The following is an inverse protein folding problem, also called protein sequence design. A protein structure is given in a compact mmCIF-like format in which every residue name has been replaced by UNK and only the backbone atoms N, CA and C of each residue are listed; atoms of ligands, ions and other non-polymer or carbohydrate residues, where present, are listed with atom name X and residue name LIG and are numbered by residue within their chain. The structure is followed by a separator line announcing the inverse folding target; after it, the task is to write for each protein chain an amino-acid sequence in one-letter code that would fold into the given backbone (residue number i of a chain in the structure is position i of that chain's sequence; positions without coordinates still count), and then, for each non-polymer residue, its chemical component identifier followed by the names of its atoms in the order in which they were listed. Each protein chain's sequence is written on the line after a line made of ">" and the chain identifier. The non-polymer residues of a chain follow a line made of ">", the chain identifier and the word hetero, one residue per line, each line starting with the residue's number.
data_IF_398966529774
#
_entry.id   IF_398966529774
#
_cell.length_a   1.000
_cell.length_b   1.000
_cell.length_c   1.000
_cell.angle_alpha   90.00
_cell.angle_beta   90.00
_cell.angle_gamma   90.00
#
_symmetry.space_group_name_H-M   'P 1'
#
loop_
_entity.id
_entity.type
_entity.pdbx_description
1 polymer ?
#
# COMPACT_ATOMS: atom_id res chain seq x y z
N UNK A 1 7.51 -0.71 -0.18
CA UNK A 1 6.08 0.03 -0.53
C UNK A 1 6.41 0.76 -2.64
N UNK A 2 7.41 1.63 -2.75
CA UNK A 2 7.44 2.66 -3.19
C UNK A 2 8.05 1.84 -4.94
N UNK A 3 8.75 1.08 -4.67
CA UNK A 3 9.57 -0.06 -5.80
C UNK A 3 8.88 -1.10 -6.63
N UNK A 4 8.00 -1.92 -5.23
CA UNK A 4 7.42 -2.79 -5.77
C UNK A 4 5.88 -2.19 -6.56
N UNK A 5 5.12 -0.87 -6.15
CA UNK A 5 4.21 -0.80 -6.48
C UNK A 5 4.42 0.03 -7.65
N UNK A 6 5.14 0.31 -8.10
CA UNK A 6 5.75 1.08 -9.42
C UNK A 6 4.88 0.57 -10.55
N UNK A 7 4.86 -0.81 -10.57
CA UNK A 7 4.14 -1.61 -11.63
C UNK A 7 3.04 -1.59 -12.21
N UNK A 8 2.18 -0.18 -11.21
CA UNK A 8 0.87 -0.53 -11.30
C UNK A 8 1.02 1.51 -12.01
N UNK A 9 2.08 2.00 -12.37
CA UNK A 9 2.34 3.35 -13.26
C UNK A 9 2.68 2.44 -14.55
N UNK A 10 3.71 1.58 -14.45
CA UNK A 10 4.31 1.17 -15.79
C UNK A 10 3.55 0.20 -16.59
N UNK A 11 2.67 -0.60 -16.00
CA UNK A 11 1.22 -1.19 -16.50
C UNK A 11 0.23 -0.23 -17.01
N UNK A 12 -0.03 0.78 -16.69
CA UNK A 12 -1.16 1.77 -17.02
C UNK A 12 -0.09 2.59 -18.07
N UNK A 13 1.29 3.20 -18.08
CA UNK A 13 1.61 3.48 -19.23
C UNK A 13 2.15 2.91 -20.26
N UNK A 14 2.33 1.59 -20.27
CA UNK A 14 2.75 1.02 -21.48
C UNK A 14 1.07 0.66 -22.46
N UNK A 15 0.10 0.40 -21.44
CA UNK A 15 -1.66 -0.01 -22.50
C UNK A 15 -2.05 1.29 -22.63
N UNK A 16 -2.30 2.43 -21.90
CA UNK A 16 -2.69 4.03 -22.19
C UNK A 16 -1.58 5.01 -22.69
N UNK A 17 -0.35 4.84 -22.75
CA UNK A 17 0.66 5.86 -23.43
C UNK A 17 0.62 6.95 -22.39
N UNK A 18 -0.39 7.18 -21.46
CA UNK A 18 0.13 8.33 -20.58
C UNK A 18 -0.04 7.77 -18.99
N UNK A 19 0.23 9.02 -17.94
CA UNK A 19 -0.30 8.32 -16.39
C UNK A 19 -1.58 8.89 -16.12
N UNK A 20 -2.23 8.25 -15.77
CA UNK A 20 -3.41 9.41 -15.81
C UNK A 20 -3.79 8.90 -14.27
N UNK A 21 -5.38 9.71 -13.37
CA UNK A 21 -5.16 9.50 -12.33
C UNK A 21 -5.64 7.81 -11.53
N UNK A 22 -6.72 7.23 -12.50
CA UNK A 22 -6.74 6.39 -12.22
C UNK A 22 -5.33 5.21 -11.48
N UNK A 23 -4.40 5.00 -12.02
CA UNK A 23 -2.90 4.40 -11.95
C UNK A 23 -2.57 5.53 -10.88
N UNK A 24 -2.64 6.48 -10.72
CA UNK A 24 -1.81 7.17 -9.59
C UNK A 24 -2.39 6.84 -8.29
N UNK A 25 -3.73 7.19 -8.07
CA UNK A 25 -4.15 5.94 -7.12
C UNK A 25 -4.08 5.07 -6.69
N UNK A 26 -4.33 4.22 -7.97
CA UNK A 26 -4.01 2.57 -7.47
C UNK A 26 -2.01 2.34 -6.96
N UNK A 27 -1.78 3.37 -7.50
CA UNK A 27 -0.31 3.06 -6.94
C UNK A 27 0.17 3.83 -5.25
N UNK A 28 -0.96 4.45 -4.93
CA UNK A 28 -0.59 5.41 -3.57
C UNK A 28 -1.38 3.93 -2.57
N UNK A 29 -2.81 3.45 -3.13
CA UNK A 29 -3.34 2.84 -2.62
C UNK A 29 -2.40 1.14 -2.38
N UNK A 30 -1.75 0.95 -3.03
CA UNK A 30 -0.82 0.19 -3.42
C UNK A 30 0.24 0.12 -2.14
N UNK A 31 0.85 1.62 -2.06
CA UNK A 31 2.27 2.07 -1.55
C UNK A 31 1.38 1.46 0.45
N UNK A 32 0.25 1.98 0.46
CA UNK A 32 -0.15 2.12 1.94
C UNK A 32 -0.53 0.48 2.10
N UNK A 33 -1.15 -0.21 1.12
CA UNK A 33 -1.24 -1.87 1.51
C UNK A 33 0.19 -2.34 2.08
N UNK A 34 1.13 -1.78 1.29
CA UNK A 34 2.51 -2.42 1.50
C UNK A 34 2.79 -2.32 2.24
N UNK A 35 3.03 -0.91 3.18
CA UNK A 35 2.86 -0.63 4.24
C UNK A 35 2.24 -1.26 5.29
N UNK A 36 1.12 -1.34 5.41
CA UNK A 36 0.03 -2.47 5.79
C UNK A 36 0.66 -3.71 6.00
N UNK A 37 1.04 -4.87 5.26
CA UNK A 37 1.36 -6.13 5.33
C UNK A 37 3.13 -5.94 5.69
N UNK A 38 3.63 -4.91 5.45
CA UNK A 38 5.53 -4.76 5.92
C UNK A 38 5.46 -4.85 7.55
N UNK A 39 4.47 -4.19 8.07
CA UNK A 39 3.84 -3.66 9.55
C UNK A 39 3.49 -4.92 10.15
N UNK A 40 2.62 -5.79 9.67
CA UNK A 40 2.44 -7.30 10.20
C UNK A 40 3.44 -7.94 9.98
N UNK A 41 4.50 -8.24 8.82
CA UNK A 41 5.76 -9.19 8.90
C UNK A 41 6.26 -8.58 9.71
N UNK A 42 6.67 -7.08 10.29
CA UNK A 42 8.05 -6.62 10.95
C UNK A 42 7.43 -6.95 12.69
N UNK A 43 5.96 -7.19 13.58
CA UNK A 43 6.19 -7.65 14.27
C UNK A 43 6.49 -9.34 14.47
N UNK A 44 6.54 -10.12 13.20
CA UNK A 44 7.42 -11.47 14.23
C UNK A 44 8.78 -10.88 13.98
N UNK A 45 9.43 -10.26 13.08
CA UNK A 45 10.69 -10.02 13.04
C UNK A 45 11.46 -9.25 14.22
N UNK A 46 10.80 -8.42 15.55
CA UNK A 46 10.58 -7.91 16.63
C UNK A 46 11.87 -8.17 17.70
N UNK A 47 12.32 -9.26 17.77
CA UNK A 47 13.03 -9.30 18.83
C UNK A 47 14.64 -9.20 17.80
N UNK A 48 14.54 -10.57 16.67
CA UNK A 48 15.88 -9.88 16.34
C UNK A 48 16.41 -8.30 15.60
N UNK A 49 15.13 -7.62 15.34
CA UNK A 49 15.26 -5.89 14.42
C UNK A 49 16.23 -5.18 15.81
N UNK A 50 15.22 -5.84 17.18
CA UNK A 50 15.85 -5.14 18.22
C UNK A 50 17.58 -5.44 18.64
N UNK A 51 17.72 -6.59 18.53
CA UNK A 51 19.47 -6.85 18.50
C UNK A 51 20.27 -6.28 17.61
N UNK A 52 19.82 -6.14 16.01
CA UNK A 52 20.66 -5.78 15.09
C UNK A 52 20.76 -3.87 15.27
N UNK A 53 19.31 -3.54 15.48
CA UNK A 53 19.04 -1.98 15.60
C UNK A 53 18.40 -1.30 14.87
N UNK A 54 17.89 -2.35 13.78
CA UNK A 54 16.98 -1.57 12.48
C UNK A 54 15.77 -0.61 12.85
N UNK A 55 15.05 -0.11 12.18
CA UNK A 55 14.04 0.43 12.41
C UNK A 55 12.90 0.46 11.69
N UNK A 56 12.08 -0.21 12.61
CA UNK A 56 11.04 -0.98 12.29
C UNK A 56 9.22 -0.18 12.29
N UNK A 57 8.57 -0.43 11.18
CA UNK A 57 7.20 0.38 11.60
C UNK A 57 6.18 -0.56 12.79
N UNK A 58 6.58 -1.91 13.04
CA UNK A 58 5.62 -2.29 14.21
C UNK A 58 6.99 -1.68 15.42
N UNK A 59 7.60 -1.46 15.25
CA UNK A 59 8.44 -0.55 16.99
C UNK A 59 7.70 1.01 16.97
N UNK A 60 8.02 1.73 15.63
CA UNK A 60 7.22 3.02 15.43
C UNK A 60 5.83 2.90 16.28
N UNK A 61 4.95 2.39 15.48
CA UNK A 61 3.60 2.35 15.67
C UNK A 61 2.94 1.50 17.22
N UNK A 62 4.27 0.70 17.51
CA UNK A 62 3.53 0.28 18.95
C UNK A 62 2.24 -0.43 19.32
N UNK A 63 1.73 -0.01 20.52
CA UNK A 63 0.59 -0.30 20.62
C UNK A 63 -0.38 0.17 20.14
N UNK A 64 -0.48 0.97 18.97
CA UNK A 64 -1.34 1.80 18.74
C UNK A 64 -1.32 1.01 16.97
N UNK A 65 -0.70 -0.24 17.04
CA UNK A 65 -0.14 -0.62 15.66
C UNK A 65 -1.78 -1.32 15.15
N UNK A 66 -2.56 -1.44 15.58
CA UNK A 66 -3.74 -1.73 15.52
C UNK A 66 -4.71 -0.26 14.74
N UNK A 67 -4.89 0.61 15.46
CA UNK A 67 -4.92 1.19 14.61
C UNK A 67 -4.42 2.60 13.93
N UNK A 68 -3.51 1.97 13.37
CA UNK A 68 -2.27 2.78 12.29
C UNK A 68 -2.92 1.43 10.87
N UNK A 69 -2.57 0.24 11.40
CA UNK A 69 -3.23 -0.80 10.38
C UNK A 69 -4.58 -0.64 9.57
N UNK A 70 -5.13 -0.57 10.52
CA UNK A 70 -7.19 -0.06 9.94
C UNK A 70 -6.45 1.30 9.46
N UNK A 71 -6.16 2.16 9.45
CA UNK A 71 -5.90 3.46 8.45
C UNK A 71 -4.89 2.67 7.62
N UNK A 72 -4.22 2.30 7.42
CA UNK A 72 -3.19 1.82 6.01
C UNK A 72 -4.30 0.84 4.89
N UNK A 73 -4.92 0.15 5.41
CA UNK A 73 -5.92 -0.81 4.84
C UNK A 73 -6.97 -0.08 4.16
N UNK A 74 -7.85 0.66 5.19
CA UNK A 74 -9.07 1.83 4.68
C UNK A 74 -8.65 2.47 4.08
N UNK A 75 -6.91 3.01 4.01
CA UNK A 75 -6.93 3.99 2.77
C UNK A 75 -6.34 3.55 1.69
N UNK A 76 -5.79 2.33 1.57
CA UNK A 76 -5.74 1.29 0.55
C UNK A 76 -7.03 0.87 -0.37
N UNK A 77 -7.86 0.54 0.27
CA UNK A 77 -9.29 0.79 -0.11
C UNK A 77 -9.97 1.36 -0.55
N UNK A 78 -9.80 2.93 0.27
CA UNK A 78 -10.78 4.30 -0.69
C UNK A 78 -9.67 4.18 -1.39
N UNK A 79 -8.43 4.16 -2.08
CA UNK A 79 -7.57 4.74 -3.26
C UNK A 79 -8.00 3.62 -4.37
N UNK A 80 -8.26 2.30 -4.02
CA UNK A 80 -8.63 1.27 -4.85
C UNK A 80 -9.83 1.21 -5.68
N UNK A 81 -10.88 1.77 -4.35
CA UNK A 81 -12.35 1.92 -4.80
C UNK A 81 -12.27 3.50 -6.12
N UNK A 82 -11.18 4.16 -5.17
CA UNK A 82 -11.48 5.47 -6.64
C UNK A 82 -10.61 5.26 -7.84
N UNK A 83 -9.62 4.63 -7.92
CA UNK A 83 -9.05 4.42 -9.60
C UNK A 83 -9.93 3.89 -9.87
N UNK A 84 -11.08 2.64 -9.60
CA UNK A 84 -12.00 1.64 -10.45
C UNK A 84 -12.65 2.58 -10.89
N UNK A 85 -13.31 3.17 -10.06
CA UNK A 85 -14.39 4.45 -10.36
C UNK A 85 -14.08 5.56 -11.69
N UNK A 86 -12.98 5.41 -11.14
CA UNK A 86 -12.29 6.79 -12.55
C UNK A 86 -12.03 6.32 -13.52
N UNK A 87 -11.04 4.52 -13.67
CA UNK A 87 -10.81 3.95 -14.78
C UNK A 87 -12.41 3.53 -15.19
N UNK A 88 -13.76 3.62 -14.78
CA UNK A 88 -14.95 3.36 -15.55
C UNK A 88 -14.93 1.82 -15.84
N UNK A 89 -13.91 1.18 -14.91
CA UNK A 89 -14.16 -0.45 -14.78
C UNK A 89 -15.16 -1.04 -14.28
N UNK A 90 -15.85 -2.13 -15.46
CA UNK A 90 -17.30 -2.58 -15.63
C UNK A 90 -17.58 -3.23 -14.52
N UNK A 91 -18.61 -2.72 -13.59
CA UNK A 91 -18.95 -4.03 -12.22
C UNK A 91 -19.26 -5.38 -13.41
N UNK A 92 -18.32 -6.48 -12.85
CA UNK A 92 -19.01 -8.27 -13.20
C UNK A 92 -19.65 -8.25 -12.64
N UNK A 93 -20.90 -8.15 -12.63
CA UNK A 93 -21.96 -9.18 -12.80
C UNK A 93 -22.27 -10.37 -12.30
#
# INVERSE_FOLDING_TARGET
>A
GLAFSWGALMGWAVEFGDIDDPAIMLYIGSILWVIGYDTIYAHQDKEDDAIVGVRATARLFGDNTKMWLTGLYGGALVCFAIAFASAQVPVVA
#
